data_IF_073457384517
#
_entry.id   IF_073457384517
#
_cell.length_a   1.000
_cell.length_b   1.000
_cell.length_c   1.000
_cell.angle_alpha   90.00
_cell.angle_beta   90.00
_cell.angle_gamma   90.00
#
_symmetry.space_group_name_H-M   'P 1'
#
loop_
_entity.id
_entity.type
_entity.pdbx_description
1 polymer ?
#
# COMPACT_ATOMS: atom_id res chain seq x y z
N UNK A 1 27.94 7.33 6.22
CA UNK A 1 27.87 6.50 7.58
C UNK A 1 28.08 5.50 7.23
N UNK A 2 29.06 4.65 7.52
CA UNK A 2 29.86 3.58 7.23
C UNK A 2 28.86 2.06 7.04
N UNK A 3 27.31 2.29 6.93
CA UNK A 3 26.49 1.30 7.00
C UNK A 3 26.56 0.67 5.62
N UNK A 4 26.24 -0.84 5.16
CA UNK A 4 26.70 -1.29 4.22
C UNK A 4 24.38 -1.20 3.50
N UNK A 5 24.56 -1.14 2.51
CA UNK A 5 22.42 -0.47 1.99
C UNK A 5 22.73 -1.86 1.18
N UNK A 6 23.56 -2.72 0.69
CA UNK A 6 23.48 -3.80 0.29
C UNK A 6 24.46 -4.47 -0.47
N UNK A 7 24.64 -6.16 -0.28
CA UNK A 7 25.97 -6.78 -1.00
C UNK A 7 24.64 -8.15 -1.74
N UNK A 8 25.77 -8.75 -2.17
CA UNK A 8 25.59 -10.30 -2.76
C UNK A 8 26.09 -10.95 -2.24
N UNK A 9 25.91 -12.40 -2.10
CA UNK A 9 26.52 -13.53 -1.08
C UNK A 9 25.22 -13.72 0.01
N UNK A 10 25.36 -14.92 0.33
CA UNK A 10 24.69 -15.45 1.25
C UNK A 10 25.04 -14.79 2.89
N UNK A 11 25.99 -14.74 3.47
CA UNK A 11 27.12 -13.63 4.01
C UNK A 11 27.10 -12.25 4.09
N UNK A 12 27.25 -11.94 5.49
CA UNK A 12 27.11 -10.17 5.35
C UNK A 12 28.41 -10.17 4.49
N UNK A 13 28.91 -8.93 4.17
CA UNK A 13 29.88 -8.73 3.31
C UNK A 13 31.18 -8.67 4.19
N UNK A 14 32.38 -9.03 3.82
CA UNK A 14 33.51 -8.89 4.50
C UNK A 14 34.36 -7.65 4.33
N UNK A 15 35.19 -7.23 5.27
CA UNK A 15 35.95 -5.85 5.59
C UNK A 15 36.67 -6.03 3.82
N UNK A 16 36.92 -6.62 3.33
CA UNK A 16 37.58 -6.66 2.17
C UNK A 16 36.30 -6.43 1.00
N UNK A 17 35.42 -6.63 1.44
CA UNK A 17 34.09 -6.66 0.16
C UNK A 17 33.86 -5.08 -0.75
N UNK A 18 34.17 -5.18 -2.10
CA UNK A 18 33.98 -4.18 -2.82
C UNK A 18 33.41 -2.90 -2.80
N UNK A 19 33.27 -1.97 -1.92
CA UNK A 19 32.03 -0.71 -1.78
C UNK A 19 32.03 0.29 -2.76
N UNK A 20 30.56 -0.14 -3.38
CA UNK A 20 30.10 1.15 -4.28
C UNK A 20 29.84 2.19 -3.46
N UNK A 21 29.69 3.47 -3.96
CA UNK A 21 29.31 5.04 -3.05
C UNK A 21 27.33 4.38 -3.66
N UNK A 22 26.68 4.25 -3.05
CA UNK A 22 25.33 5.04 -3.19
C UNK A 22 25.09 6.12 -3.88
N UNK A 23 24.57 6.47 -5.11
CA UNK A 23 24.05 7.19 -5.75
C UNK A 23 23.24 8.28 -5.05
N UNK A 24 23.43 9.27 -5.24
CA UNK A 24 21.82 10.68 -5.01
C UNK A 24 20.68 10.20 -5.14
N UNK A 25 20.32 9.35 -6.01
CA UNK A 25 19.21 8.49 -5.83
C UNK A 25 19.04 7.41 -5.00
N UNK A 26 20.04 6.62 -3.95
CA UNK A 26 19.74 5.67 -3.27
C UNK A 26 18.79 6.23 -1.94
N UNK A 27 18.15 5.19 -1.61
CA UNK A 27 17.26 5.27 -0.68
C UNK A 27 17.16 4.09 0.33
N UNK A 28 17.50 4.61 1.52
CA UNK A 28 17.46 3.18 2.45
C UNK A 28 16.02 3.25 3.41
N UNK A 29 15.46 2.05 3.03
CA UNK A 29 14.19 1.77 3.63
C UNK A 29 14.42 1.21 4.96
N UNK A 30 14.48 1.79 6.05
CA UNK A 30 14.47 1.44 7.34
C UNK A 30 12.99 1.52 8.57
N UNK A 31 11.76 1.63 7.54
CA UNK A 31 10.37 1.74 8.05
C UNK A 31 9.30 1.58 7.46
N UNK A 32 8.78 0.64 7.36
CA UNK A 32 7.59 0.34 6.25
C UNK A 32 6.78 1.06 6.11
N UNK A 33 6.58 2.45 6.47
CA UNK A 33 6.18 3.34 6.21
C UNK A 33 7.06 4.53 4.73
N UNK A 34 7.66 4.17 4.53
CA UNK A 34 8.93 4.71 3.70
C UNK A 34 8.53 3.94 2.30
N UNK A 35 8.25 3.38 2.31
CA UNK A 35 7.41 2.30 1.03
C UNK A 35 7.10 3.23 0.37
N UNK A 36 5.95 3.95 1.08
CA UNK A 36 4.93 4.84 0.39
C UNK A 36 5.70 5.80 -0.06
N UNK A 37 6.82 6.37 0.17
CA UNK A 37 7.68 7.56 -0.47
C UNK A 37 8.18 6.69 -1.35
N UNK A 38 8.78 5.82 -1.68
CA UNK A 38 9.54 5.36 -2.68
C UNK A 38 8.23 5.16 -3.57
N UNK A 39 7.38 4.61 -3.49
CA UNK A 39 6.05 4.74 -4.55
C UNK A 39 5.42 5.90 -5.10
N UNK A 40 5.55 6.60 -4.34
CA UNK A 40 5.38 7.98 -4.87
C UNK A 40 6.42 8.54 -6.06
N UNK A 41 7.57 8.18 -5.71
CA UNK A 41 8.53 8.70 -6.69
C UNK A 41 8.61 7.38 -7.85
N UNK A 42 8.70 6.29 -7.95
CA UNK A 42 8.51 5.61 -8.69
C UNK A 42 7.77 6.04 -9.59
N UNK A 43 6.00 5.86 -9.16
CA UNK A 43 4.97 5.93 -9.65
C UNK A 43 4.63 7.19 -10.58
N UNK A 44 5.53 8.08 -9.91
CA UNK A 44 5.46 9.95 -10.41
C UNK A 44 6.17 9.38 -11.76
N UNK A 45 7.44 8.80 -12.12
CA UNK A 45 8.12 8.42 -12.96
C UNK A 45 7.50 7.98 -14.22
N UNK A 46 6.18 7.11 -14.16
CA UNK A 46 5.66 6.97 -15.16
C UNK A 46 4.94 7.68 -16.20
N UNK A 47 5.58 7.76 -17.65
CA UNK A 47 4.92 8.60 -18.45
C UNK A 47 4.55 8.50 -19.38
N UNK A 48 3.61 7.00 -19.94
CA UNK A 48 2.93 6.48 -21.27
C UNK A 48 2.31 5.24 -20.18
N UNK A 49 0.68 5.33 -20.56
CA UNK A 49 0.28 4.35 -19.90
C UNK A 49 0.16 2.58 -20.91
N UNK A 50 0.63 1.31 -19.94
CA UNK A 50 0.46 0.18 -20.58
C UNK A 50 0.10 -0.86 -20.28
N UNK A 51 -1.28 -1.36 -20.67
CA UNK A 51 -2.15 -2.10 -20.40
C UNK A 51 -2.29 -3.20 -21.41
N UNK A 52 -1.88 -4.34 -20.76
CA UNK A 52 -1.79 -5.78 -21.27
C UNK A 52 -3.42 -6.57 -20.85
N UNK A 53 -4.17 -6.08 -19.92
CA UNK A 53 -5.93 -6.46 -19.27
C UNK A 53 -6.63 -5.66 -20.26
N UNK A 54 -7.79 -6.14 -19.61
CA UNK A 54 -8.94 -5.39 -20.12
C UNK A 54 -9.83 -4.61 -19.35
N UNK A 55 -9.64 -3.16 -19.93
CA UNK A 55 -10.55 -1.84 -19.34
C UNK A 55 -12.08 -1.78 -20.07
N UNK A 56 -13.01 -1.74 -19.10
CA UNK A 56 -14.57 -1.33 -19.56
C UNK A 56 -14.35 -0.31 -20.16
N UNK A 57 -15.36 0.21 -21.39
CA UNK A 57 -15.46 1.63 -21.82
C UNK A 57 -16.02 2.30 -20.57
N UNK A 58 -16.48 2.02 -20.02
CA UNK A 58 -17.49 2.59 -18.75
C UNK A 58 -16.53 2.56 -17.57
N UNK A 59 -15.22 2.39 -17.42
CA UNK A 59 -14.17 3.21 -16.76
C UNK A 59 -13.96 4.49 -17.11
N UNK A 60 -13.94 5.59 -15.81
CA UNK A 60 -13.15 6.37 -16.09
C UNK A 60 -11.26 6.53 -15.49
N UNK A 61 -10.33 7.36 -16.53
CA UNK A 61 -9.46 7.05 -15.95
C UNK A 61 -8.64 8.41 -16.41
N UNK A 62 -8.21 9.06 -15.32
CA UNK A 62 -7.36 10.16 -15.56
C UNK A 62 -6.12 10.48 -15.22
N UNK A 63 -5.00 10.23 -15.84
CA UNK A 63 -3.97 9.58 -15.30
C UNK A 63 -3.13 8.46 -16.34
N UNK A 64 -2.10 7.84 -15.98
CA UNK A 64 -1.01 7.12 -16.26
C UNK A 64 -1.55 5.68 -15.66
N UNK A 65 -1.77 4.89 -16.65
CA UNK A 65 -2.20 3.26 -15.81
C UNK A 65 -1.45 2.49 -16.65
N UNK A 66 -0.60 1.45 -15.27
CA UNK A 66 0.32 0.02 -16.06
C UNK A 66 -0.80 -0.70 -15.37
N UNK A 67 -1.35 -1.69 -16.33
CA UNK A 67 -2.44 -2.96 -16.00
C UNK A 67 -1.75 -4.16 -16.44
N UNK A 68 -1.43 -4.98 -16.02
CA UNK A 68 -1.27 -6.24 -15.95
C UNK A 68 -1.94 -7.33 -16.73
N UNK A 69 -1.42 -8.63 -17.32
CA UNK A 69 -1.81 -9.36 -17.93
C UNK A 69 -2.82 -10.11 -17.10
N UNK A 70 -4.13 -10.41 -17.80
CA UNK A 70 -5.25 -11.20 -17.44
C UNK A 70 -6.55 -10.32 -16.26
N UNK A 71 -5.91 -8.80 -15.84
CA UNK A 71 -6.08 -8.00 -15.09
C UNK A 71 -7.39 -7.14 -15.91
N UNK A 72 -8.45 -6.99 -14.98
CA UNK A 72 -10.16 -6.26 -15.81
C UNK A 72 -10.53 -5.25 -14.65
N UNK A 73 -10.38 -4.34 -15.26
CA UNK A 73 -10.93 -2.68 -14.69
C UNK A 73 -12.68 -2.76 -15.67
N UNK A 74 -13.45 -3.00 -14.71
CA UNK A 74 -15.19 -3.31 -14.26
C UNK A 74 -15.65 -1.87 -15.06
N UNK A 75 -17.04 -1.84 -15.11
CA UNK A 75 -17.53 -0.68 -15.35
C UNK A 75 -17.92 0.42 -14.03
N UNK A 76 -17.97 1.50 -13.97
CA UNK A 76 -17.81 2.40 -13.39
C UNK A 76 -16.56 2.79 -12.15
N UNK A 77 -15.16 2.02 -12.78
CA UNK A 77 -14.30 2.48 -12.19
C UNK A 77 -13.95 3.94 -11.94
N UNK A 78 -13.45 4.80 -11.37
CA UNK A 78 -12.74 5.67 -11.28
C UNK A 78 -11.51 5.89 -10.96
N UNK A 79 -10.81 6.33 -12.34
CA UNK A 79 -8.88 6.30 -11.71
C UNK A 79 -8.41 8.26 -11.65
N UNK A 80 -7.53 8.10 -10.81
CA UNK A 80 -7.09 9.49 -10.70
C UNK A 80 -5.86 9.87 -10.30
N UNK A 81 -4.78 10.15 -10.82
CA UNK A 81 -3.42 10.00 -11.19
C UNK A 81 -2.79 8.71 -11.40
N UNK A 82 -1.52 8.93 -11.52
CA UNK A 82 -0.66 6.81 -12.06
C UNK A 82 -0.99 6.01 -11.26
N UNK A 83 -1.45 5.06 -11.80
CA UNK A 83 -1.55 4.00 -11.09
C UNK A 83 -0.98 2.54 -11.30
N UNK A 84 -0.26 1.68 -10.56
CA UNK A 84 -0.22 0.21 -11.43
C UNK A 84 -0.76 -0.95 -10.63
N UNK A 85 -1.12 -1.83 -11.10
CA UNK A 85 -2.20 -2.96 -11.14
C UNK A 85 -1.32 -4.14 -11.70
N UNK A 86 -0.82 -4.89 -11.09
CA UNK A 86 -0.22 -6.32 -10.86
C UNK A 86 -1.01 -7.24 -12.14
N UNK A 87 -0.87 -8.40 -11.96
CA UNK A 87 -1.92 -9.39 -13.10
C UNK A 87 -2.90 -9.67 -12.34
N UNK A 88 -3.71 -10.53 -13.23
CA UNK A 88 -4.87 -11.49 -12.92
C UNK A 88 -6.01 -10.61 -11.74
N UNK A 89 -5.70 -9.52 -11.61
CA UNK A 89 -6.35 -8.31 -10.61
C UNK A 89 -8.05 -8.21 -10.98
N UNK A 90 -9.00 -8.21 -10.00
CA UNK A 90 -9.83 -7.30 -10.63
C UNK A 90 -10.47 -5.87 -9.99
N UNK A 91 -10.80 -5.40 -10.69
CA UNK A 91 -10.54 -4.00 -10.11
C UNK A 91 -12.14 -3.54 -10.86
N UNK A 92 -12.83 -3.15 -9.24
CA UNK A 92 -14.44 -3.17 -9.12
C UNK A 92 -15.16 -3.52 -9.41
N UNK A 93 -16.68 -3.44 -10.24
CA UNK A 93 -17.15 -2.32 -10.14
C UNK A 93 -17.44 -1.21 -9.32
N UNK A 94 -17.54 -0.16 -10.19
CA UNK A 94 -18.10 1.55 -9.03
C UNK A 94 -16.89 1.74 -7.46
N UNK A 95 -15.60 1.64 -8.02
CA UNK A 95 -14.60 1.68 -7.19
C UNK A 95 -13.79 3.05 -7.45
N UNK A 96 -13.04 3.61 -6.82
CA UNK A 96 -12.28 4.53 -6.58
C UNK A 96 -10.79 4.53 -6.44
N UNK A 97 -9.75 5.10 -6.85
CA UNK A 97 -8.39 4.43 -7.54
C UNK A 97 -8.02 6.01 -6.87
N UNK A 98 -6.78 6.33 -6.35
CA UNK A 98 -6.59 7.83 -6.39
C UNK A 98 -5.20 7.89 -6.46
N UNK A 99 -4.31 8.85 -7.06
CA UNK A 99 -2.60 9.13 -5.80
C UNK A 99 -1.95 7.99 -6.48
N UNK A 100 -0.78 8.13 -5.98
CA UNK A 100 0.10 7.10 -6.54
C UNK A 100 -0.24 5.83 -5.53
N UNK A 101 -1.01 4.58 -6.73
CA UNK A 101 -1.08 3.93 -6.03
C UNK A 101 -0.83 2.53 -6.43
N UNK A 102 -0.26 1.33 -5.79
CA UNK A 102 0.17 0.36 -6.62
C UNK A 102 -0.26 -1.10 -5.88
N UNK A 103 -0.89 -1.79 -6.81
CA UNK A 103 -1.35 -2.74 -6.42
C UNK A 103 -0.73 -4.91 -7.31
N UNK A 104 -0.46 -4.90 -6.26
CA UNK A 104 0.31 -6.68 -6.82
C UNK A 104 -0.51 -7.45 -7.83
N UNK A 105 -0.25 -8.78 -7.54
CA UNK A 105 -0.79 -9.61 -8.41
C UNK A 105 -1.99 -10.78 -7.83
N UNK A 106 -2.80 -10.72 -8.66
CA UNK A 106 -4.21 -11.59 -8.06
C UNK A 106 -5.04 -10.89 -6.89
N UNK A 107 -5.10 -9.74 -7.25
CA UNK A 107 -5.93 -8.72 -6.18
C UNK A 107 -7.08 -8.59 -6.65
N UNK A 108 -8.14 -8.16 -5.47
CA UNK A 108 -9.69 -8.27 -5.27
C UNK A 108 -9.75 -6.74 -5.25
N UNK A 109 -10.21 -5.42 -5.51
CA UNK A 109 -10.79 -4.24 -5.09
C UNK A 109 -12.10 -4.60 -5.64
N UNK A 110 -13.09 -4.57 -4.99
CA UNK A 110 -14.37 -4.45 -5.10
C UNK A 110 -15.09 -3.05 -5.04
N UNK A 111 -16.69 -3.70 -4.73
CA UNK A 111 -17.58 -2.72 -5.44
C UNK A 111 -17.19 -1.58 -3.73
N UNK A 112 -16.84 -0.09 -4.53
CA UNK A 112 -17.58 0.98 -3.17
C UNK A 112 -16.19 0.86 -2.62
N UNK A 113 -15.28 0.57 -2.85
CA UNK A 113 -13.95 0.72 -2.17
C UNK A 113 -12.97 1.75 -2.69
N UNK A 114 -12.58 2.52 -2.11
CA UNK A 114 -11.88 3.54 -2.38
C UNK A 114 -10.18 3.17 -1.86
N UNK A 115 -9.32 3.20 -2.90
CA UNK A 115 -7.58 3.61 -2.32
C UNK A 115 -7.25 4.20 -3.03
N UNK A 116 -6.44 5.16 -2.09
CA UNK A 116 -5.59 6.58 -2.18
C UNK A 116 -4.11 6.46 -1.64
N UNK A 117 -3.38 6.66 -2.46
CA UNK A 117 -1.90 6.70 -2.07
C UNK A 117 -1.54 5.49 -1.70
N UNK A 118 -1.44 4.27 -1.76
CA UNK A 118 -1.12 3.52 -1.11
C UNK A 118 -0.67 1.81 -2.05
N UNK A 119 0.10 1.13 -1.27
CA UNK A 119 0.75 -0.07 -1.75
C UNK A 119 -0.45 -1.05 -1.46
N UNK A 120 -0.75 -2.37 -2.06
CA UNK A 120 -1.68 -3.60 -1.75
C UNK A 120 -0.72 -4.51 -2.45
N UNK A 121 -0.46 -5.77 -1.34
CA UNK A 121 0.52 -6.90 -1.90
C UNK A 121 -0.45 -7.50 -2.59
N UNK A 122 0.17 -8.87 -3.23
CA UNK A 122 -0.31 -10.01 -3.55
C UNK A 122 -1.40 -10.44 -3.02
N UNK A 123 -2.19 -10.99 -3.97
CA UNK A 123 -3.49 -12.21 -3.50
C UNK A 123 -4.68 -11.72 -2.63
N UNK A 124 -4.50 -10.12 -2.31
CA UNK A 124 -5.16 -9.63 -1.26
C UNK A 124 -6.30 -9.01 -1.68
N UNK A 125 -7.58 -8.81 -0.79
CA UNK A 125 -9.00 -8.72 -1.00
C UNK A 125 -9.07 -7.92 -0.45
N UNK A 126 -10.11 -6.57 -0.50
CA UNK A 126 -10.19 -5.55 -0.35
C UNK A 126 -11.89 -5.35 -1.09
N UNK A 127 -12.69 -6.29 -0.23
CA UNK A 127 -13.69 -6.58 -1.62
C UNK A 127 -15.52 -5.40 -1.54
N UNK A 128 -15.79 -4.64 -0.53
CA UNK A 128 -16.48 -4.15 -0.02
C UNK A 128 -16.28 -2.57 0.71
N UNK A 129 -16.78 -1.63 -0.07
CA UNK A 129 -17.48 -0.38 0.72
C UNK A 129 -16.31 0.03 1.99
N UNK A 130 -14.96 -0.40 1.44
CA UNK A 130 -13.94 0.11 2.44
C UNK A 130 -12.66 1.32 1.74
N UNK A 131 -12.19 2.00 2.85
CA UNK A 131 -11.18 3.16 2.11
C UNK A 131 -10.15 2.67 2.97
N UNK A 132 -9.09 2.96 2.00
CA UNK A 132 -7.38 2.37 2.30
C UNK A 132 -6.61 3.83 1.66
N UNK A 133 -6.23 4.89 2.85
CA UNK A 133 -5.27 5.80 2.23
C UNK A 133 -4.37 5.60 3.27
N UNK A 134 -2.85 6.27 2.24
CA UNK A 134 -1.90 6.42 2.47
C UNK A 134 -1.57 5.06 3.22
N UNK A 135 -1.47 4.01 3.34
CA UNK A 135 -0.87 2.65 3.46
C UNK A 135 -0.33 1.59 2.94
N UNK A 136 0.17 0.77 3.59
CA UNK A 136 0.97 -0.34 3.31
C UNK A 136 0.61 -1.38 3.66
N UNK A 137 0.23 -2.20 2.33
CA UNK A 137 -0.72 -3.52 2.78
C UNK A 137 -0.14 -5.04 2.24
N UNK A 138 0.37 -6.18 2.93
CA UNK A 138 0.66 -7.01 2.90
C UNK A 138 0.33 -7.92 1.86
N UNK A 139 1.01 -9.04 1.52
CA UNK A 139 0.22 -10.01 0.57
C UNK A 139 -0.82 -10.80 1.65
N UNK A 140 -1.75 -11.40 1.14
CA UNK A 140 -2.41 -12.48 1.72
C UNK A 140 -3.85 -11.78 2.57
N UNK A 141 -3.82 -10.50 2.19
CA UNK A 141 -4.36 -9.83 2.96
C UNK A 141 -6.09 -9.59 2.48
N UNK A 142 -7.18 -9.77 3.98
CA UNK A 142 -8.57 -9.95 3.38
C UNK A 142 -9.23 -8.97 4.32
N UNK A 143 -9.39 -7.70 3.87
CA UNK A 143 -10.34 -6.59 4.96
C UNK A 143 -11.76 -7.15 4.23
N UNK A 144 -12.42 -7.31 5.82
CA UNK A 144 -14.09 -7.63 6.10
C UNK A 144 -14.75 -5.91 5.44
N UNK A 145 -15.97 -6.71 5.01
CA UNK A 145 -16.68 -5.13 4.37
C UNK A 145 -16.78 -3.85 5.23
N UNK A 146 -16.71 -2.48 4.88
CA UNK A 146 -16.39 -1.51 5.61
C UNK A 146 -15.40 -1.93 6.14
N UNK A 147 -13.76 -1.93 6.09
CA UNK A 147 -12.99 -1.54 6.68
C UNK A 147 -12.28 -0.45 6.25
N UNK A 148 -12.51 0.63 7.33
CA UNK A 148 -11.72 2.33 7.14
C UNK A 148 -10.42 2.47 7.40
N UNK A 149 -9.66 2.86 7.32
CA UNK A 149 -8.24 3.58 7.66
C UNK A 149 -8.16 4.45 7.76
N UNK A 150 -8.23 5.10 9.16
CA UNK A 150 -8.24 6.65 9.17
C UNK A 150 -6.37 7.10 8.94
N UNK A 151 -6.52 7.75 7.91
CA UNK A 151 -5.09 8.40 7.83
C UNK A 151 -4.60 10.01 7.56
N UNK A 152 -5.35 10.51 8.65
CA UNK A 152 -4.99 11.94 8.86
C UNK A 152 -5.47 11.95 10.86
N UNK A 153 -4.39 12.55 11.05
CA UNK A 153 -4.98 13.47 13.09
C UNK A 153 -5.51 14.63 13.15
N UNK A 154 -6.61 14.66 13.80
CA UNK A 154 -7.63 15.84 14.02
C UNK A 154 -6.28 17.34 14.35
N UNK A 155 -5.17 16.89 14.89
CA UNK A 155 -4.48 17.91 15.21
C UNK A 155 -3.54 18.36 13.86
N UNK A 156 -3.60 17.43 12.49
CA UNK A 156 -2.70 17.96 11.50
C UNK A 156 -0.63 17.46 11.85
N UNK A 157 -0.58 17.27 12.67
CA UNK A 157 0.55 17.37 12.91
C UNK A 157 1.08 15.78 12.13
N UNK A 158 2.72 15.23 12.43
CA UNK A 158 2.85 14.24 11.61
C UNK A 158 2.64 12.95 12.69
N UNK A 159 2.13 11.70 11.95
CA UNK A 159 2.37 10.72 12.56
C UNK A 159 3.61 10.19 13.48
N UNK A 160 3.08 9.75 14.54
CA UNK A 160 4.19 9.31 15.27
C UNK A 160 4.04 7.34 15.43
N UNK A 161 4.89 6.65 15.06
CA UNK A 161 4.91 5.43 14.53
C UNK A 161 5.81 4.60 16.33
N UNK A 162 5.13 3.25 16.75
CA UNK A 162 6.13 2.72 17.71
C UNK A 162 6.94 1.98 17.10
N UNK A 163 8.45 2.16 17.14
CA UNK A 163 8.97 1.36 16.52
C UNK A 163 9.85 0.62 18.32
N UNK A 164 9.49 -0.66 18.83
CA UNK A 164 10.14 -1.58 19.72
C UNK A 164 9.55 -0.25 21.01
N UNK A 165 10.46 0.72 21.66
CA UNK A 165 9.96 1.11 23.05
C UNK A 165 9.92 2.31 22.33
N UNK A 166 10.17 3.02 21.24
CA UNK A 166 10.41 4.35 21.02
C UNK A 166 9.29 4.52 19.95
N UNK A 167 8.78 6.11 19.81
CA UNK A 167 8.13 7.14 19.30
C UNK A 167 8.75 7.49 18.06
N UNK A 168 8.05 7.56 16.93
CA UNK A 168 9.34 7.89 15.40
C UNK A 168 9.03 8.35 14.67
N UNK A 169 8.94 9.73 14.68
CA UNK A 169 8.50 10.43 14.01
C UNK A 169 8.57 10.05 12.15
N UNK A 170 6.99 9.73 11.66
CA UNK A 170 7.23 9.32 10.63
C UNK A 170 7.51 10.15 9.07
N UNK A 171 7.61 11.61 9.37
CA UNK A 171 7.74 12.69 8.22
C UNK A 171 6.46 12.87 7.70
N UNK A 172 5.58 11.65 7.67
CA UNK A 172 4.46 11.88 6.97
C UNK A 172 3.05 12.12 8.05
N UNK A 173 2.25 13.47 7.73
CA UNK A 173 0.88 13.95 7.77
C UNK A 173 -0.19 13.45 7.63
N UNK A 174 -0.31 12.51 6.47
CA UNK A 174 -1.28 11.66 6.06
C UNK A 174 -0.44 10.32 6.31
N UNK A 175 -0.56 9.11 6.83
CA UNK A 175 -0.21 7.95 7.22
C UNK A 175 -1.55 6.91 7.88
N UNK A 176 -2.17 5.50 6.97
CA UNK A 176 -3.16 5.39 7.36
C UNK A 176 -2.69 3.96 8.29
N UNK A 177 -2.35 3.01 7.81
CA UNK A 177 -1.83 1.94 8.65
C UNK A 177 -0.67 1.07 7.65
N UNK A 178 -0.41 -0.45 8.40
CA UNK A 178 0.94 -0.75 7.83
C UNK A 178 0.00 -2.19 8.59
N UNK A 179 -0.13 -2.99 7.08
CA UNK A 179 -1.03 -4.59 7.75
C UNK A 179 0.08 -5.64 7.26
N UNK A 180 0.38 -6.27 8.20
CA UNK A 180 1.41 -7.57 7.77
C UNK A 180 0.86 -8.71 6.27
N UNK A 181 1.20 -9.79 6.37
CA UNK A 181 0.37 -10.42 5.59
C UNK A 181 -0.19 -11.61 6.20
N UNK A 182 -0.78 -12.63 5.58
CA UNK A 182 -1.84 -12.62 5.39
C UNK A 182 -2.71 -12.76 7.06
N UNK A 183 -3.06 -11.34 7.09
CA UNK A 183 -3.84 -11.06 7.77
C UNK A 183 -5.53 -10.09 7.75
N UNK A 184 -6.27 -10.74 8.59
CA UNK A 184 -7.60 -10.41 8.44
C UNK A 184 -8.37 -9.48 8.79
N UNK A 185 -9.34 -8.91 8.69
CA UNK A 185 -10.21 -7.67 9.33
C UNK A 185 -11.62 -8.27 9.31
N UNK A 186 -12.27 -8.24 10.41
CA UNK A 186 -13.67 -8.17 10.67
C UNK A 186 -14.86 -7.02 9.79
N UNK A 187 -15.67 -7.84 9.70
CA UNK A 187 -16.39 -6.50 8.72
C UNK A 187 -16.18 -5.21 9.94
N UNK A 188 -16.55 -4.17 8.85
CA UNK A 188 -16.68 -2.93 10.19
C UNK A 188 -15.29 -2.77 10.62
N UNK A 189 -14.49 -2.56 10.56
CA UNK A 189 -13.01 -2.64 11.59
C UNK A 189 -12.67 -1.54 10.91
N UNK A 190 -13.11 -0.27 12.37
CA UNK A 190 -11.87 0.97 12.15
C UNK A 190 -10.43 1.36 12.14
N UNK A 191 -9.54 1.47 11.67
CA UNK A 191 -8.23 1.25 12.15
C UNK A 191 -7.85 2.89 12.22
N UNK A 192 -7.42 3.16 13.25
CA UNK A 192 -6.98 4.70 13.79
C UNK A 192 -5.60 5.01 12.91
N UNK A 193 -5.46 5.77 12.58
CA UNK A 193 -4.12 6.21 11.51
C UNK A 193 -2.48 6.15 12.02
N UNK A 194 -1.87 5.40 11.47
CA UNK A 194 -0.34 4.87 12.09
C UNK A 194 -0.52 3.98 12.70
N UNK A 195 -1.54 3.00 12.56
CA UNK A 195 -1.64 1.75 13.46
C UNK A 195 -0.91 0.92 12.53
N UNK A 196 -0.42 -0.26 13.15
CA UNK A 196 0.30 -1.42 12.71
C UNK A 196 -0.71 -2.58 12.95
N UNK A 197 -0.88 -3.90 11.97
CA UNK A 197 -0.97 -5.14 12.23
C UNK A 197 -0.13 -5.95 11.89
N UNK A 198 0.51 -6.26 12.77
CA UNK A 198 0.89 -7.18 12.71
C UNK A 198 0.73 -8.47 11.69
N UNK A 199 1.63 -9.61 10.74
CA UNK A 199 1.33 -10.26 10.11
C UNK A 199 0.56 -11.80 10.69
N UNK A 200 -0.33 -11.98 9.77
CA UNK A 200 -1.82 -13.01 10.46
C UNK A 200 -2.45 -12.42 11.56
N UNK A 201 -2.70 -11.22 11.79
CA UNK A 201 -3.07 -10.44 12.69
C UNK A 201 -4.76 -10.43 12.29
N UNK A 202 -6.05 -10.72 13.33
CA UNK A 202 -7.25 -10.98 13.42
C UNK A 202 -8.17 -9.72 13.96
N UNK A 203 -8.94 -8.97 13.07
CA UNK A 203 -10.03 -8.46 13.92
C UNK A 203 -10.99 -9.12 14.21
N UNK A 204 -12.24 -8.55 15.26
CA UNK A 204 -13.15 -8.72 14.89
C UNK A 204 -14.29 -7.79 14.55
N UNK A 205 -15.44 -8.58 14.25
CA UNK A 205 -16.47 -7.29 13.67
C UNK A 205 -16.53 -6.06 14.74
N UNK A 206 -16.55 -4.87 14.19
CA UNK A 206 -16.75 -3.71 14.60
C UNK A 206 -15.85 -3.10 15.61
N UNK A 207 -14.44 -4.31 15.12
CA UNK A 207 -13.45 -3.43 16.06
C UNK A 207 -13.15 -2.10 15.82
N UNK A 208 -12.68 -1.67 16.97
CA UNK A 208 -11.77 -0.14 16.66
C UNK A 208 -10.56 -0.44 16.71
N UNK A 209 -9.08 -0.35 15.74
CA UNK A 209 -8.11 -1.05 16.48
C UNK A 209 -7.46 0.48 16.75
N UNK A 210 -7.24 0.58 18.13
CA UNK A 210 -6.85 2.02 18.69
C UNK A 210 -4.74 2.05 18.65
N UNK A 211 -4.19 0.89 19.37
CA UNK A 211 -3.13 0.27 19.33
C UNK A 211 -2.80 -0.77 18.11
N UNK A 212 -1.54 -1.12 18.08
CA UNK A 212 -1.12 -2.08 17.21
C UNK A 212 -1.17 -2.98 17.88
N UNK A 213 -1.38 -4.21 16.81
CA UNK A 213 -1.83 -5.45 16.98
C UNK A 213 -0.45 -5.85 16.27
N UNK A 214 0.05 -6.98 17.26
CA UNK A 214 1.68 -8.01 17.12
C UNK A 214 1.20 -9.05 17.72
#
# INVERSE_FOLDING_TARGET
SGEALAWTGDDHPSEDAAQASASEESFLIQFPWEFITINERLVAQLSESQHQGNISPAAYIDGIIHLGSGSKILPGVVIEGNIVIGNNCKIGPNCYLRGSTTIGDDCHIGQAVEIKNSIIGNNSSIGHLSYVGDSVIGNDVNFGAGTITSNLRHDGTNHLSRVRDSLVDTGRRKFGTVVGDGSHTGILTAIYPGRKLGPNSQTLPNQTVKRDIT
#
